data_IF_689580082241
#
_entry.id   IF_689580082241
#
_cell.length_a   1.000
_cell.length_b   1.000
_cell.length_c   1.000
_cell.angle_alpha   90.00
_cell.angle_beta   90.00
_cell.angle_gamma   90.00
#
_symmetry.space_group_name_H-M   'P 1'
#
loop_
_entity.id
_entity.type
_entity.pdbx_description
1 polymer ?
#
# COMPACT_ATOMS: atom_id res chain seq x y z
N UNK A 1 -10.34 9.39 -28.12
CA UNK A 1 -8.83 9.60 -28.05
C UNK A 1 -8.86 10.24 -26.54
N UNK A 2 -7.48 9.68 -25.89
CA UNK A 2 -7.25 10.32 -24.99
C UNK A 2 -6.51 10.77 -25.56
N UNK A 3 -5.91 11.95 -25.11
CA UNK A 3 -4.70 12.85 -25.02
C UNK A 3 -3.75 12.31 -23.89
N UNK A 4 -1.88 12.57 -24.22
CA UNK A 4 -1.50 11.89 -22.97
C UNK A 4 -1.43 13.13 -21.29
N UNK A 5 -2.11 14.16 -22.15
CA UNK A 5 -2.14 14.98 -20.50
C UNK A 5 -3.47 14.49 -19.78
N UNK A 6 -3.63 14.23 -20.64
CA UNK A 6 -5.67 13.67 -19.85
C UNK A 6 -5.27 11.97 -19.14
N UNK A 7 -4.59 11.32 -19.81
CA UNK A 7 -3.95 9.97 -19.29
C UNK A 7 -3.38 10.02 -18.10
N UNK A 8 -2.63 11.10 -18.12
CA UNK A 8 -1.70 11.76 -16.70
C UNK A 8 -2.39 11.96 -15.49
N UNK A 9 -3.89 12.91 -15.71
CA UNK A 9 -4.15 12.78 -14.82
C UNK A 9 -5.33 11.99 -14.25
N UNK A 10 -5.89 10.76 -15.18
CA UNK A 10 -6.42 9.78 -14.75
C UNK A 10 -5.24 8.71 -14.45
N UNK A 11 -4.29 8.82 -14.26
CA UNK A 11 -2.97 7.78 -14.47
C UNK A 11 -3.15 6.93 -13.08
N UNK A 12 -3.28 8.10 -11.98
CA UNK A 12 -3.20 7.71 -10.54
C UNK A 12 -5.08 6.30 -10.53
N UNK A 13 -5.91 6.89 -10.58
CA UNK A 13 -7.42 6.17 -10.34
C UNK A 13 -7.25 5.12 -11.49
N UNK A 14 -6.71 5.12 -13.08
CA UNK A 14 -6.66 3.63 -13.50
C UNK A 14 -5.66 2.79 -12.84
N UNK A 15 -4.30 3.26 -12.18
CA UNK A 15 -3.48 2.20 -11.00
C UNK A 15 -4.26 1.72 -10.10
N UNK A 16 -5.46 2.46 -9.65
CA UNK A 16 -6.31 1.54 -8.31
C UNK A 16 -7.57 0.86 -9.07
N UNK A 17 -7.10 0.36 -10.34
CA UNK A 17 -8.50 -0.07 -10.86
C UNK A 17 -9.73 0.68 -10.56
N UNK A 18 -9.83 1.99 -11.08
CA UNK A 18 -11.45 2.72 -10.32
C UNK A 18 -12.10 2.66 -11.57
N UNK A 19 -11.74 2.54 -12.31
CA UNK A 19 -12.28 2.19 -14.43
C UNK A 19 -13.00 0.99 -14.69
N UNK A 20 -14.15 0.90 -14.20
CA UNK A 20 -14.86 -0.07 -14.98
C UNK A 20 -15.48 0.56 -16.68
N UNK A 21 -15.33 -0.34 -17.72
CA UNK A 21 -16.25 0.23 -18.97
C UNK A 21 -15.49 0.58 -20.05
N UNK A 22 -16.38 1.35 -20.51
CA UNK A 22 -15.02 2.17 -22.15
C UNK A 22 -13.94 2.70 -21.68
N UNK A 23 -14.16 3.44 -20.75
CA UNK A 23 -12.66 4.25 -20.41
C UNK A 23 -11.96 3.34 -20.35
N UNK A 24 -12.11 2.10 -19.83
CA UNK A 24 -10.84 1.40 -19.33
C UNK A 24 -10.12 1.02 -21.07
N UNK A 25 -10.83 0.97 -22.15
CA UNK A 25 -10.69 0.38 -23.09
C UNK A 25 -10.07 1.91 -23.56
N UNK A 26 -10.59 2.97 -23.56
CA UNK A 26 -9.77 3.90 -24.18
C UNK A 26 -8.31 4.01 -23.63
N UNK A 27 -8.06 4.27 -22.49
CA UNK A 27 -6.72 3.92 -21.81
C UNK A 27 -6.20 2.81 -22.52
N UNK A 28 -6.80 1.17 -22.51
CA UNK A 28 -5.39 0.35 -23.15
C UNK A 28 -5.40 0.76 -24.64
N UNK A 29 -5.92 1.40 -25.18
CA UNK A 29 -6.11 1.82 -26.47
C UNK A 29 -4.92 2.85 -26.93
N UNK A 30 -4.93 3.77 -26.23
CA UNK A 30 -4.24 5.15 -25.68
C UNK A 30 -2.74 4.68 -25.46
N UNK A 31 -2.55 3.89 -24.93
CA UNK A 31 -1.38 2.69 -24.32
C UNK A 31 -0.82 2.00 -25.47
N UNK A 32 -1.85 1.41 -25.92
CA UNK A 32 -0.67 0.75 -27.25
C UNK A 32 -0.27 1.28 -28.22
N UNK A 33 -0.89 2.57 -28.42
CA UNK A 33 -0.47 3.56 -29.48
C UNK A 33 0.73 4.82 -29.15
N UNK A 34 0.94 4.74 -27.38
CA UNK A 34 1.53 5.59 -27.05
C UNK A 34 2.55 5.45 -26.24
N UNK A 35 4.22 5.13 -26.57
CA UNK A 35 5.29 4.93 -25.76
C UNK A 35 5.42 5.06 -24.69
N UNK A 36 4.91 6.76 -24.33
CA UNK A 36 5.68 7.69 -23.10
C UNK A 36 4.53 7.51 -22.22
N UNK A 37 3.36 7.54 -22.59
CA UNK A 37 2.23 7.32 -21.39
C UNK A 37 2.65 6.17 -20.93
N UNK A 38 3.08 4.58 -21.82
CA UNK A 38 3.07 3.26 -21.59
C UNK A 38 4.44 3.56 -20.12
N UNK A 39 5.46 4.14 -20.52
CA UNK A 39 6.58 4.04 -19.96
C UNK A 39 6.42 5.13 -18.27
N UNK A 40 5.55 5.98 -18.32
CA UNK A 40 5.19 6.67 -17.09
C UNK A 40 4.21 5.63 -16.66
N UNK A 41 3.45 4.64 -17.07
CA UNK A 41 2.54 3.96 -15.76
C UNK A 41 3.39 2.87 -15.61
N UNK A 42 4.38 2.06 -16.35
CA UNK A 42 5.35 1.14 -15.81
C UNK A 42 5.84 2.12 -14.21
N UNK A 43 6.73 3.06 -14.69
CA UNK A 43 7.23 3.93 -13.36
C UNK A 43 6.44 4.21 -12.26
N UNK A 44 5.09 4.66 -12.62
CA UNK A 44 4.32 4.92 -11.61
C UNK A 44 3.90 3.56 -10.88
N UNK A 45 3.80 2.31 -11.85
CA UNK A 45 3.21 0.77 -10.86
C UNK A 45 4.63 0.20 -10.29
N UNK A 46 5.65 0.39 -10.41
CA UNK A 46 7.25 0.12 -9.82
C UNK A 46 6.76 1.12 -8.51
N UNK A 47 7.41 2.36 -8.95
CA UNK A 47 6.86 3.39 -7.27
C UNK A 47 5.82 3.02 -6.69
N UNK A 48 4.78 2.58 -7.05
CA UNK A 48 3.92 1.99 -6.20
C UNK A 48 4.10 0.80 -5.30
N UNK A 49 4.77 -0.06 -6.24
CA UNK A 49 5.11 -1.45 -5.44
C UNK A 49 5.97 -0.88 -4.29
N UNK A 50 7.32 -0.73 -4.82
CA UNK A 50 8.10 -0.33 -3.74
C UNK A 50 7.69 0.49 -2.98
N UNK A 51 6.70 1.67 -2.67
CA UNK A 51 6.04 2.36 -1.55
C UNK A 51 5.22 0.98 -0.52
N UNK A 52 4.34 0.03 -1.53
CA UNK A 52 3.63 -1.04 -0.43
C UNK A 52 4.49 -1.79 -0.42
N UNK A 53 5.34 -2.64 -0.84
CA UNK A 53 6.57 -3.71 0.06
C UNK A 53 7.22 -2.63 1.36
N UNK A 54 7.74 -1.23 1.08
CA UNK A 54 8.54 -0.81 2.37
C UNK A 54 7.50 -0.56 3.31
N UNK A 55 6.49 -0.32 3.25
CA UNK A 55 5.49 0.14 4.21
C UNK A 55 4.70 -1.49 4.54
N UNK A 56 4.59 -3.20 4.28
CA UNK A 56 4.44 -4.48 4.63
C UNK A 56 6.05 -4.23 5.11
N UNK A 57 6.67 -3.84 5.09
CA UNK A 57 8.15 -4.29 5.51
C UNK A 57 7.90 -3.16 7.21
N UNK A 58 7.80 -2.35 7.51
CA UNK A 58 7.68 -1.30 8.23
C UNK A 58 6.76 -2.08 8.81
N UNK A 59 5.58 -2.48 8.79
CA UNK A 59 4.54 -3.00 9.41
C UNK A 59 4.71 -4.06 10.59
N UNK A 60 5.60 -5.27 9.11
CA UNK A 60 5.66 -6.42 10.54
C UNK A 60 7.01 -5.84 11.15
N UNK A 61 8.13 -5.11 10.93
CA UNK A 61 8.82 -4.69 12.35
C UNK A 61 8.18 -4.10 13.48
N UNK A 62 7.62 -3.57 13.35
CA UNK A 62 6.30 -2.90 14.29
C UNK A 62 5.74 -3.78 15.25
N UNK A 63 5.07 -5.01 14.63
CA UNK A 63 4.27 -5.86 15.10
C UNK A 63 4.92 -7.00 15.85
N UNK A 64 6.25 -6.95 15.50
CA UNK A 64 7.28 -7.92 16.10
C UNK A 64 7.75 -7.14 17.39
N UNK A 65 7.93 -6.05 17.05
CA UNK A 65 8.62 -5.42 18.47
C UNK A 65 7.99 -5.37 19.15
N UNK A 66 6.51 -5.09 19.00
CA UNK A 66 5.47 -4.72 19.95
C UNK A 66 4.68 -6.07 20.79
N UNK A 67 4.85 -7.06 19.72
CA UNK A 67 4.48 -8.48 20.49
C UNK A 67 5.31 -8.78 21.66
N UNK A 68 7.19 -8.00 21.61
CA UNK A 68 8.24 -8.76 21.84
C UNK A 68 7.83 -7.54 23.30
N UNK A 69 7.66 -6.31 23.40
CA UNK A 69 7.29 -5.59 24.32
C UNK A 69 6.37 -5.65 25.14
N UNK A 70 4.95 -6.87 25.09
CA UNK A 70 3.73 -6.81 25.50
C UNK A 70 4.13 -8.14 26.48
N UNK A 71 5.16 -9.10 25.60
CA UNK A 71 5.95 -10.67 26.27
C UNK A 71 6.60 -10.08 27.52
N UNK A 72 6.99 -8.35 27.58
CA UNK A 72 7.77 -8.45 28.85
C UNK A 72 6.86 -7.59 30.02
N UNK A 73 5.78 -7.02 29.10
CA UNK A 73 4.93 -6.84 30.67
C UNK A 73 3.76 -7.79 31.32
N UNK A 74 3.76 -8.93 30.26
CA UNK A 74 3.21 -9.70 31.12
C UNK A 74 3.50 -10.73 32.17
N UNK A 75 4.78 -10.61 32.68
CA UNK A 75 5.02 -11.06 34.08
C UNK A 75 5.64 -10.59 35.02
N UNK A 76 4.89 -9.32 34.81
CA UNK A 76 5.14 -8.41 35.48
C UNK A 76 3.55 -8.36 36.42
N UNK A 77 2.67 -8.54 35.81
CA UNK A 77 0.93 -8.19 36.19
C UNK A 77 0.94 -9.20 37.34
N UNK A 78 1.10 -10.55 37.68
CA UNK A 78 0.78 -11.62 38.18
C UNK A 78 1.55 -11.79 39.61
N UNK A 79 1.90 -10.61 40.05
CA UNK A 79 2.36 -10.44 41.51
C UNK A 79 2.02 -9.71 42.28
N UNK A 80 0.83 -9.58 42.47
CA UNK A 80 -0.08 -8.60 43.19
C UNK A 80 -1.08 -9.45 43.78
N UNK A 81 -1.47 -10.19 44.10
CA UNK A 81 -2.46 -10.87 44.66
C UNK A 81 -2.12 -12.18 45.31
N UNK A 82 -1.75 -11.29 47.10
CA UNK A 82 -1.81 -12.35 47.99
C UNK A 82 -0.31 -11.34 49.18
N UNK A 83 -1.23 -10.67 49.86
CA UNK A 83 -1.15 -10.43 51.59
C UNK A 83 -2.16 -9.16 51.74
N UNK A 84 -2.67 -9.81 52.75
CA UNK A 84 -3.97 -9.59 53.14
C UNK A 84 -5.00 -10.51 54.28
N UNK A 85 -4.45 -10.92 54.91
CA UNK A 85 -5.23 -11.56 56.17
C UNK A 85 -4.32 -11.36 57.95
N UNK A 86 -4.90 -11.30 58.77
CA UNK A 86 -6.79 -10.70 59.38
C UNK A 86 -6.62 -9.53 60.02
#
# INVERSE_FOLDING_TARGET
MLNCKQFTDLASDNLDAQYHGWKRIDIRLHLLICRHCRRFNRHLDRSRRTGAELAKTLWQIDGASSEHIFSRLQPAAKQDTGDGTP
#
